data_IF_175728569028
#
_entry.id   IF_175728569028
#
_cell.length_a   1.000
_cell.length_b   1.000
_cell.length_c   1.000
_cell.angle_alpha   90.00
_cell.angle_beta   90.00
_cell.angle_gamma   90.00
#
_symmetry.space_group_name_H-M   'P 1'
#
loop_
_entity.id
_entity.type
_entity.pdbx_description
1 polymer ?
#
# COMPACT_ATOMS: atom_id res chain seq x y z
N UNK A 1 8.93 -21.85 -1.11
CA UNK A 1 9.50 -22.40 0.28
C UNK A 1 9.22 -20.58 0.70
N UNK A 2 9.40 -20.18 2.16
CA UNK A 2 9.42 -18.53 2.22
C UNK A 2 11.31 -18.32 2.32
N UNK A 3 10.80 -16.89 2.30
CA UNK A 3 12.35 -16.43 2.19
C UNK A 3 11.90 -15.06 3.23
N UNK A 4 12.57 -15.02 4.64
CA UNK A 4 13.29 -14.03 5.37
C UNK A 4 14.69 -13.58 5.29
N UNK A 5 14.09 -12.43 5.29
CA UNK A 5 15.61 -11.28 4.88
C UNK A 5 15.19 -10.27 5.92
N UNK A 6 14.56 -10.44 6.80
CA UNK A 6 14.58 -8.89 7.61
C UNK A 6 15.63 -9.10 8.47
N UNK A 7 16.25 -7.40 8.62
CA UNK A 7 17.24 -7.05 9.15
C UNK A 7 18.49 -7.92 9.00
N UNK A 8 18.81 -8.01 8.03
CA UNK A 8 19.77 -9.17 7.52
C UNK A 8 21.24 -8.15 7.18
N UNK A 9 21.10 -6.85 7.17
CA UNK A 9 22.05 -5.93 5.91
C UNK A 9 22.05 -6.36 4.43
N UNK A 10 21.11 -7.03 4.09
CA UNK A 10 21.16 -7.42 2.50
C UNK A 10 20.63 -5.82 1.67
N UNK A 11 21.70 -5.96 0.96
CA UNK A 11 21.47 -4.73 -0.20
C UNK A 11 20.80 -5.16 -1.55
N UNK A 12 20.81 -5.96 -1.51
CA UNK A 12 20.13 -6.78 -2.86
C UNK A 12 19.54 -7.99 -3.03
N UNK A 13 18.22 -8.43 -3.99
CA UNK A 13 18.10 -10.29 -3.73
C UNK A 13 19.23 -10.76 -4.98
N UNK A 14 19.42 -12.17 -4.93
CA UNK A 14 20.90 -12.58 -5.79
C UNK A 14 19.70 -12.27 -7.14
N UNK A 15 20.68 -12.17 -7.72
CA UNK A 15 20.30 -11.74 -9.64
C UNK A 15 20.20 -13.61 -10.23
N UNK A 16 18.81 -13.68 -10.81
CA UNK A 16 18.13 -14.75 -10.95
C UNK A 16 17.68 -15.50 -10.04
N UNK A 17 17.41 -15.08 -8.89
CA UNK A 17 16.42 -15.24 -7.98
C UNK A 17 14.63 -15.40 -8.39
N UNK A 18 14.00 -16.00 -9.51
CA UNK A 18 13.38 -15.76 -10.20
C UNK A 18 11.91 -16.03 -9.40
N UNK A 19 11.83 -16.66 -8.53
CA UNK A 19 10.15 -16.95 -7.48
C UNK A 19 10.82 -17.40 -6.38
N UNK A 20 10.21 -16.53 -5.71
CA UNK A 20 10.16 -16.88 -4.22
C UNK A 20 8.46 -17.44 -4.01
N UNK A 21 8.08 -18.94 -3.77
CA UNK A 21 6.94 -19.74 -4.16
C UNK A 21 5.95 -19.22 -2.74
N UNK A 22 6.45 -19.05 -1.73
CA UNK A 22 5.32 -18.42 -0.64
C UNK A 22 6.06 -17.08 -0.17
N UNK A 23 6.12 -16.40 1.02
CA UNK A 23 6.58 -15.43 1.26
C UNK A 23 7.66 -15.18 1.35
N UNK A 24 7.95 -13.51 1.24
CA UNK A 24 9.29 -12.64 1.23
C UNK A 24 8.98 -11.52 1.89
N UNK A 25 10.37 -11.55 2.61
CA UNK A 25 10.81 -10.53 3.69
C UNK A 25 11.46 -9.60 3.62
N UNK A 26 11.77 -8.69 3.19
CA UNK A 26 13.47 -7.91 3.20
C UNK A 26 13.31 -6.40 4.05
N UNK A 27 12.45 -6.60 5.00
CA UNK A 27 12.35 -5.23 5.50
C UNK A 27 13.35 -5.04 6.63
N UNK A 28 13.36 -4.09 7.42
CA UNK A 28 14.44 -3.30 7.97
C UNK A 28 15.90 -3.54 7.70
N UNK A 29 16.44 -3.19 6.30
CA UNK A 29 17.20 -3.39 5.42
C UNK A 29 17.27 -1.67 5.11
N UNK A 30 17.85 -0.78 5.60
CA UNK A 30 17.92 0.32 5.21
C UNK A 30 19.05 0.81 3.78
N UNK A 31 19.52 -0.34 3.57
CA UNK A 31 20.37 -0.10 2.14
C UNK A 31 20.19 -1.34 1.53
N UNK A 32 18.99 -1.56 1.50
CA UNK A 32 17.79 -2.54 0.30
C UNK A 32 17.47 -1.61 -0.75
N UNK A 33 18.28 -2.70 -2.23
CA UNK A 33 17.43 -2.06 -2.95
C UNK A 33 16.49 -2.85 -4.15
N UNK A 34 15.17 -2.93 -4.12
CA UNK A 34 15.06 -3.53 -5.71
C UNK A 34 15.77 -3.81 -6.97
N UNK A 35 15.81 -4.54 -7.42
CA UNK A 35 17.46 -4.91 -8.49
C UNK A 35 15.90 -6.05 -9.88
N UNK A 36 14.99 -5.67 -9.78
CA UNK A 36 14.49 -6.86 -10.51
C UNK A 36 13.65 -8.16 -10.21
N UNK A 37 14.50 -8.64 -9.21
CA UNK A 37 14.26 -10.21 -8.74
C UNK A 37 13.38 -9.78 -7.07
N UNK A 38 12.62 -10.87 -6.69
CA UNK A 38 11.90 -11.88 -7.89
C UNK A 38 11.14 -11.69 -8.73
N UNK A 39 11.18 -12.18 -9.66
CA UNK A 39 10.00 -11.67 -10.67
C UNK A 39 8.34 -12.28 -10.02
N UNK A 40 8.45 -13.04 -9.24
CA UNK A 40 7.64 -13.32 -8.98
C UNK A 40 7.47 -14.05 -7.03
N UNK A 41 6.60 -13.61 -6.33
CA UNK A 41 6.46 -13.86 -5.10
C UNK A 41 4.82 -14.54 -5.03
N UNK A 42 5.00 -15.86 -4.87
CA UNK A 42 3.94 -16.77 -4.26
C UNK A 42 2.64 -16.53 -3.42
N UNK A 43 3.36 -15.53 -2.39
CA UNK A 43 2.10 -15.06 -0.91
C UNK A 43 3.03 -13.53 -1.04
N UNK A 44 2.65 -12.92 0.07
CA UNK A 44 3.07 -11.87 0.49
C UNK A 44 4.44 -11.05 0.42
N UNK A 45 4.54 -10.21 -0.12
CA UNK A 45 5.55 -9.27 -0.63
C UNK A 45 5.67 -8.24 0.72
N UNK A 46 6.72 -7.93 1.51
CA UNK A 46 7.13 -7.16 2.66
C UNK A 46 8.44 -7.01 2.56
N UNK A 47 8.00 -5.42 2.87
CA UNK A 47 9.53 -4.15 2.37
C UNK A 47 8.81 -3.33 3.68
N UNK A 48 9.16 -3.15 4.53
CA UNK A 48 8.67 -2.11 5.37
C UNK A 48 10.18 -1.48 6.22
N UNK A 49 10.66 -0.14 6.04
CA UNK A 49 11.66 0.34 6.78
C UNK A 49 13.03 -0.17 5.90
N UNK A 50 13.22 0.40 4.72
CA UNK A 50 14.18 -0.37 3.81
C UNK A 50 14.17 1.20 2.83
N UNK A 51 13.72 2.39 3.54
CA UNK A 51 14.29 3.34 2.48
C UNK A 51 13.64 3.44 1.41
N UNK A 52 12.84 2.70 0.77
CA UNK A 52 12.13 2.41 -0.58
C UNK A 52 11.41 3.89 -1.20
N UNK A 53 11.56 4.23 -2.33
CA UNK A 53 11.74 5.69 -3.01
C UNK A 53 10.51 5.64 -4.16
N UNK A 54 10.68 4.53 -4.33
CA UNK A 54 10.57 3.83 -6.40
C UNK A 54 9.92 2.62 -6.31
N UNK A 55 9.30 1.64 -7.23
CA UNK A 55 8.43 0.79 -7.40
C UNK A 55 9.43 0.34 -8.46
N UNK A 56 10.74 0.55 -9.33
CA UNK A 56 11.36 0.17 -10.10
C UNK A 56 12.07 -0.69 -9.47
N UNK A 57 12.01 -2.46 -10.22
CA UNK A 57 12.50 -3.25 -9.88
C UNK A 57 11.82 -4.47 -9.12
N UNK A 58 10.85 -3.77 -8.55
CA UNK A 58 9.28 -4.57 -8.01
C UNK A 58 8.91 -5.93 -8.60
N UNK A 59 8.73 -7.05 -7.72
CA UNK A 59 8.11 -8.54 -8.06
C UNK A 59 7.09 -7.91 -9.84
N UNK A 60 6.99 -8.76 -10.67
CA UNK A 60 6.49 -8.22 -11.15
C UNK A 60 4.68 -8.58 -10.96
N UNK A 61 5.02 -10.13 -10.25
CA UNK A 61 3.44 -10.55 -9.56
C UNK A 61 4.05 -10.83 -8.19
N UNK A 62 2.75 -10.59 -7.22
CA UNK A 62 2.93 -11.03 -6.16
C UNK A 62 1.16 -11.85 -5.95
N UNK A 63 1.51 -12.78 -5.23
CA UNK A 63 0.36 -13.65 -5.15
C UNK A 63 -0.59 -13.17 -3.85
N UNK A 64 0.08 -12.95 -2.90
CA UNK A 64 -0.99 -12.02 -2.07
C UNK A 64 -0.46 -10.65 -1.67
N UNK A 65 -0.57 -10.13 -0.33
CA UNK A 65 -0.53 -8.70 0.01
C UNK A 65 1.10 -8.17 -0.31
N UNK A 66 0.97 -6.61 -0.58
CA UNK A 66 2.36 -5.92 -0.64
C UNK A 66 2.31 -4.92 0.35
N UNK A 67 2.97 -5.21 1.43
CA UNK A 67 3.11 -4.09 2.50
C UNK A 67 4.48 -3.08 2.61
N UNK A 68 4.51 -1.98 2.42
CA UNK A 68 5.48 -1.17 2.31
C UNK A 68 5.22 -0.07 3.18
N UNK A 69 4.99 -0.22 4.46
CA UNK A 69 5.26 0.79 5.78
C UNK A 69 6.37 1.39 5.97
N UNK A 70 6.10 2.43 6.12
CA UNK A 70 8.09 3.13 7.01
C UNK A 70 8.95 3.27 5.59
N UNK A 71 8.26 4.06 4.64
CA UNK A 71 9.16 4.15 3.43
C UNK A 71 9.28 5.50 3.31
N UNK A 72 9.75 6.14 2.12
CA UNK A 72 10.24 7.37 1.38
C UNK A 72 8.87 7.39 -0.10
N UNK A 73 8.28 6.70 -0.15
CA UNK A 73 7.63 6.25 -1.22
C UNK A 73 6.68 7.89 -1.33
N UNK A 74 6.93 8.65 -2.83
CA UNK A 74 5.42 9.65 -2.66
C UNK A 74 5.16 9.65 -4.29
N UNK A 75 5.19 8.75 -4.99
CA UNK A 75 4.81 8.32 -6.67
C UNK A 75 4.51 6.73 -6.06
N UNK A 76 3.38 6.60 -6.74
CA UNK A 76 2.92 4.55 -6.96
C UNK A 76 2.87 4.36 -8.40
N UNK A 77 3.40 5.44 -9.20
CA UNK A 77 3.98 4.83 -10.69
C UNK A 77 4.95 3.50 -10.58
N UNK A 78 3.86 2.64 -11.04
CA UNK A 78 4.76 1.40 -11.22
C UNK A 78 4.65 0.21 -10.68
N UNK A 79 3.21 0.52 -9.58
CA UNK A 79 2.49 -0.68 -9.13
C UNK A 79 1.89 -1.40 -10.22
N UNK A 80 1.61 -2.77 -10.14
CA UNK A 80 0.51 -3.42 -10.64
C UNK A 80 -1.08 -2.96 -10.47
N UNK A 81 -1.60 -3.02 -12.44
CA UNK A 81 -2.77 -2.68 -11.68
C UNK A 81 -3.88 -3.15 -11.09
N UNK A 82 -3.64 -4.62 -10.49
CA UNK A 82 -4.09 -5.33 -10.18
C UNK A 82 -3.88 -6.17 -8.88
N UNK A 83 -4.12 -6.11 -7.36
CA UNK A 83 -3.34 -6.55 -6.41
C UNK A 83 -4.54 -7.66 -5.98
N UNK A 84 -4.08 -8.79 -5.80
CA UNK A 84 -4.28 -9.74 -5.09
C UNK A 84 -4.47 -10.24 -3.65
N UNK A 85 -4.55 -9.31 -3.15
CA UNK A 85 -4.53 -9.24 -1.44
C UNK A 85 -4.35 -8.01 -1.03
N UNK A 86 -3.69 -7.55 -0.14
CA UNK A 86 -3.32 -5.94 0.72
C UNK A 86 -2.76 -5.03 0.12
N UNK A 87 -3.03 -3.86 0.18
CA UNK A 87 -1.66 -2.85 -0.21
C UNK A 87 -1.77 -1.92 1.37
N UNK A 88 -0.41 -1.89 1.52
CA UNK A 88 -0.14 -1.15 3.05
C UNK A 88 0.59 -0.17 2.68
N UNK A 89 0.89 1.39 2.90
CA UNK A 89 1.45 2.11 2.41
C UNK A 89 1.19 3.11 3.56
N UNK A 90 1.23 2.56 4.45
CA UNK A 90 0.96 3.76 5.83
C UNK A 90 2.59 4.16 6.52
N UNK A 91 2.83 5.27 6.66
CA UNK A 91 3.98 6.11 7.08
C UNK A 91 5.05 6.17 6.25
N UNK A 92 4.44 7.41 4.68
CA UNK A 92 5.43 7.17 3.25
C UNK A 92 5.04 8.99 3.48
N UNK A 93 5.64 9.05 2.11
CA UNK A 93 5.78 10.83 1.45
C UNK A 93 4.52 10.95 0.36
N UNK A 94 3.49 10.42 0.30
CA UNK A 94 2.68 10.30 -0.27
C UNK A 94 1.42 11.91 -0.12
N UNK A 95 1.93 12.36 -1.23
CA UNK A 95 0.83 13.62 -1.36
C UNK A 95 -0.60 13.73 -2.02
N UNK A 96 -0.60 12.58 -2.94
CA UNK A 96 -1.59 12.26 -4.11
C UNK A 96 -1.54 10.34 -3.98
N UNK A 97 -2.73 10.16 -4.81
CA UNK A 97 -2.76 8.62 -5.00
C UNK A 97 -2.10 8.23 -6.77
N UNK A 98 -1.74 8.91 -7.40
CA UNK A 98 -1.20 9.07 -8.67
C UNK A 98 -1.10 7.51 -9.03
N UNK A 99 -1.48 6.82 -10.01
CA UNK A 99 -0.94 4.57 -10.42
C UNK A 99 -1.45 4.10 -8.81
N UNK A 100 -1.93 4.77 -8.40
CA UNK A 100 -2.64 3.57 -7.60
C UNK A 100 -3.23 2.14 -8.30
N UNK A 101 -3.00 1.25 -7.89
CA UNK A 101 -3.54 -0.21 -8.32
C UNK A 101 -4.83 -0.02 -8.54
N UNK A 102 -5.61 -0.25 -9.67
CA UNK A 102 -7.06 -0.28 -10.10
C UNK A 102 -8.08 -1.30 -9.51
N UNK A 103 -7.59 -2.17 -8.78
CA UNK A 103 -8.58 -3.41 -8.37
C UNK A 103 -7.23 -3.58 -7.06
N UNK A 104 -7.92 -3.82 -5.71
CA UNK A 104 -7.04 -4.23 -4.88
C UNK A 104 -8.41 -4.88 -3.88
N UNK A 105 -7.79 -6.36 -4.21
CA UNK A 105 -8.75 -7.63 -3.68
C UNK A 105 -9.08 -7.71 -1.94
N UNK A 106 -7.97 -6.90 -1.49
CA UNK A 106 -7.94 -7.22 0.45
C UNK A 106 -8.26 -5.43 0.64
N UNK A 107 -7.28 -5.07 1.33
CA UNK A 107 -7.46 -3.95 2.41
C UNK A 107 -6.45 -2.95 1.44
N UNK A 108 -7.18 -1.79 1.57
CA UNK A 108 -6.14 -0.73 1.22
C UNK A 108 -5.59 0.09 2.30
N UNK A 109 -4.47 0.45 2.78
CA UNK A 109 -4.16 1.09 4.00
C UNK A 109 -2.96 2.33 4.01
N UNK A 110 -3.41 3.25 4.41
CA UNK A 110 -2.76 4.72 4.22
C UNK A 110 -2.85 5.83 4.98
N UNK A 111 -2.56 4.91 6.31
CA UNK A 111 -2.11 5.50 7.55
C UNK A 111 -1.35 6.09 7.44
N UNK A 112 -1.38 7.40 8.01
CA UNK A 112 -0.03 8.27 8.91
C UNK A 112 0.55 8.59 7.33
N UNK A 113 0.11 9.05 6.73
CA UNK A 113 0.37 9.81 5.26
C UNK A 113 -0.09 11.46 5.66
N UNK A 114 0.99 12.12 6.51
CA UNK A 114 0.85 13.31 6.88
C UNK A 114 0.84 14.40 5.93
N UNK A 115 1.15 14.11 4.20
CA UNK A 115 0.99 14.82 3.02
C UNK A 115 0.35 14.54 2.08
N UNK A 116 -0.73 13.43 2.33
CA UNK A 116 -1.84 12.77 1.75
C UNK A 116 -3.16 13.98 1.85
N UNK A 117 -3.40 15.08 0.66
CA UNK A 117 -4.49 15.85 0.81
C UNK A 117 -5.35 15.47 -0.29
N UNK A 118 -4.90 14.80 -0.95
CA UNK A 118 -6.39 14.52 -1.87
C UNK A 118 -5.85 12.66 -1.93
N UNK A 119 -7.29 12.26 -1.70
CA UNK A 119 -7.92 10.81 -2.54
C UNK A 119 -8.32 11.02 -3.92
N UNK A 120 -8.06 11.60 -4.63
CA UNK A 120 -9.17 11.88 -5.84
C UNK A 120 -8.99 10.86 -6.37
N UNK A 121 -7.47 10.26 -7.14
CA UNK A 121 -6.90 9.26 -7.74
C UNK A 121 -7.77 7.72 -7.18
N UNK A 122 -8.41 7.47 -6.01
CA UNK A 122 -9.46 6.20 -5.90
C UNK A 122 -10.80 6.42 -6.23
N UNK A 123 -10.77 7.76 -7.61
CA UNK A 123 -12.21 7.45 -8.05
C UNK A 123 -12.18 6.31 -8.95
N UNK A 124 -13.14 5.36 -8.87
CA UNK A 124 -13.56 4.26 -9.65
C UNK A 124 -12.62 3.06 -9.46
N UNK A 125 -11.79 3.24 -8.52
CA UNK A 125 -10.99 2.02 -8.32
C UNK A 125 -11.50 1.04 -7.22
N UNK A 126 -11.46 -0.23 -7.68
CA UNK A 126 -12.25 -1.53 -6.32
C UNK A 126 -11.26 -1.80 -5.21
N UNK A 127 -11.71 -1.80 -3.97
CA UNK A 127 -11.72 -2.29 -2.80
C UNK A 127 -12.18 -3.52 -2.53
N UNK A 128 -11.51 -4.45 -2.02
CA UNK A 128 -12.36 -6.13 -2.40
C UNK A 128 -12.55 -6.06 -0.26
N UNK A 129 -11.74 -5.40 0.35
CA UNK A 129 -11.60 -5.24 1.71
C UNK A 129 -11.88 -3.67 1.92
N UNK A 130 -11.34 -3.26 3.05
CA UNK A 130 -11.61 -1.90 3.83
C UNK A 130 -10.96 -0.77 3.56
N UNK A 131 -11.28 0.34 3.58
CA UNK A 131 -10.10 1.45 3.23
C UNK A 131 -9.65 2.09 4.73
N UNK A 132 -8.08 2.54 4.83
CA UNK A 132 -8.09 2.54 6.12
C UNK A 132 -7.42 3.99 5.82
N UNK A 133 -7.62 5.38 5.55
CA UNK A 133 -7.30 6.46 5.96
C UNK A 133 -7.33 7.42 7.14
N UNK A 134 -6.40 7.03 8.40
CA UNK A 134 -6.35 7.08 9.78
C UNK A 134 -4.96 7.72 9.54
N UNK A 135 -5.25 9.03 9.92
CA UNK A 135 -4.09 10.77 10.09
C UNK A 135 -3.51 10.87 8.85
N UNK A 136 -4.71 11.61 8.09
CA UNK A 136 -3.97 11.68 6.80
C UNK A 136 -4.84 13.17 6.95
N UNK A 137 -4.38 14.03 5.75
CA UNK A 137 -4.86 15.49 5.99
C UNK A 137 -6.48 15.71 5.03
N UNK A 138 -6.66 14.73 3.95
CA UNK A 138 -7.39 14.42 2.97
C UNK A 138 -8.81 14.75 3.78
N UNK A 139 -9.66 15.99 3.32
CA UNK A 139 -10.86 16.10 3.93
C UNK A 139 -12.20 15.19 3.57
N UNK A 140 -12.02 14.91 1.65
CA UNK A 140 -12.68 14.25 1.14
C UNK A 140 -12.44 12.82 0.16
N UNK A 141 -13.28 12.57 0.51
CA UNK A 141 -13.10 10.98 -0.11
C UNK A 141 -14.06 11.09 -1.58
N UNK A 142 -13.11 10.47 -2.96
CA UNK A 142 -14.02 10.72 -4.02
C UNK A 142 -15.18 9.53 -4.01
N UNK A 143 -16.41 10.24 -4.96
CA UNK A 143 -17.57 9.10 -5.73
C UNK A 143 -16.70 8.34 -6.15
N UNK A 144 -17.73 7.58 -6.40
CA UNK A 144 -17.83 6.11 -7.65
C UNK A 144 -16.35 5.08 -6.97
N UNK A 145 -16.00 5.32 -6.13
CA UNK A 145 -14.77 4.06 -5.06
C UNK A 145 -15.79 3.54 -4.43
N UNK A 146 -14.94 2.21 -5.23
CA UNK A 146 -15.83 0.86 -4.86
C UNK A 146 -15.38 -0.09 -3.64
N UNK A 147 -16.34 -0.11 -2.33
CA UNK A 147 -15.24 -0.48 -1.46
C UNK A 147 -16.41 -1.51 -0.69
N UNK A 148 -16.15 -2.50 -0.59
CA UNK A 148 -16.59 -3.76 0.04
C UNK A 148 -16.83 -3.94 1.53
N UNK A 149 -16.17 -2.99 1.78
CA UNK A 149 -15.78 -3.08 3.54
C UNK A 149 -15.89 -1.90 4.26
N UNK A 150 -15.55 -1.43 5.49
CA UNK A 150 -15.49 -0.27 5.75
C UNK A 150 -14.62 0.63 5.25
N UNK A 151 -14.88 1.82 5.55
CA UNK A 151 -13.73 3.15 5.61
C UNK A 151 -13.38 3.72 6.72
N UNK A 152 -12.44 3.33 7.71
CA UNK A 152 -11.57 3.42 8.69
C UNK A 152 -11.05 5.12 8.79
N UNK A 153 -11.27 5.37 10.02
CA UNK A 153 -11.23 7.30 9.92
C UNK A 153 -10.85 7.53 11.53
N UNK A 154 -9.27 8.01 11.45
CA UNK A 154 -9.54 9.07 12.83
C UNK A 154 -10.77 9.67 13.64
N UNK A 155 -10.57 9.46 15.05
CA UNK A 155 -12.05 10.51 15.63
C UNK A 155 -11.87 12.08 15.33
N UNK A 156 -10.62 11.99 15.35
CA UNK A 156 -10.17 13.68 15.43
C UNK A 156 -10.17 14.01 13.53
N UNK A 157 -10.68 13.26 12.73
CA UNK A 157 -10.55 13.91 11.23
C UNK A 157 -11.97 14.18 10.91
N UNK A 158 -12.74 15.20 11.25
CA UNK A 158 -14.01 15.62 11.48
C UNK A 158 -14.48 16.01 9.80
N UNK A 159 -14.28 16.35 9.18
CA UNK A 159 -14.35 16.44 8.27
C UNK A 159 -14.65 15.78 7.09
N UNK A 160 -13.16 15.14 6.79
CA UNK A 160 -13.38 13.49 6.13
C UNK A 160 -14.50 12.49 6.98
N UNK A 161 -15.00 12.46 7.62
CA UNK A 161 -15.80 11.78 8.75
C UNK A 161 -17.02 12.22 8.05
N UNK A 162 -17.66 13.40 8.09
CA UNK A 162 -18.51 14.43 7.60
C UNK A 162 -19.14 13.88 5.84
N UNK A 163 -17.79 14.20 5.17
CA UNK A 163 -18.18 13.89 3.72
C UNK A 163 -18.65 12.75 3.83
N UNK A 164 -17.35 11.26 4.09
CA UNK A 164 -17.66 10.07 3.87
C UNK A 164 -19.03 9.83 4.57
N UNK A 165 -19.76 10.29 5.14
CA UNK A 165 -20.88 9.84 5.90
C UNK A 165 -22.18 10.69 4.64
N UNK A 166 -21.54 11.67 4.61
CA UNK A 166 -22.84 12.21 3.73
C UNK A 166 -23.27 11.83 2.29
N UNK A 167 -21.76 11.03 1.71
CA UNK A 167 -21.32 10.18 0.47
C UNK A 167 -21.97 8.59 1.00
N UNK A 168 -22.72 8.57 2.08
CA UNK A 168 -23.63 7.10 2.54
C UNK A 168 -22.38 6.04 2.49
N UNK A 169 -21.03 6.18 2.80
CA UNK A 169 -20.15 5.22 2.96
C UNK A 169 -20.19 4.70 4.12
N UNK A 170 -19.43 3.24 4.38
CA UNK A 170 -19.61 2.73 5.52
C UNK A 170 -18.49 3.07 6.24
N UNK A 171 -18.92 3.98 7.52
CA UNK A 171 -17.84 4.53 8.31
C UNK A 171 -17.66 3.83 9.36
N UNK A 172 -16.44 3.74 9.71
CA UNK A 172 -15.96 3.26 11.15
C UNK A 172 -15.02 4.47 12.03
N UNK A 173 -15.70 4.89 13.16
CA UNK A 173 -14.35 5.82 13.48
C UNK A 173 -14.40 5.45 14.86
N UNK A 174 -12.44 5.04 14.79
CA UNK A 174 -11.65 4.63 15.80
C UNK A 174 -10.65 5.85 16.30
N UNK A 175 -9.99 5.66 18.11
CA UNK A 175 -9.36 6.04 18.30
C UNK A 175 -8.01 5.88 17.75
#
# INVERSE_FOLDING_TARGET
GELNLRNTEIKQLPIGLMEVKGYLNVSENPSFKLNGYPKKVGGNFVCYATNLFSFHGMPEKVGGGIYLQNNKISSLAGLPDKMMGDLSLSHNQLENLDGISKEISGDLILIENNQLTSLEALRGIKIGGDLWLKDIPATEIPEEIQIRGYIYLNVSQTDLIADAKRKEYYVRVIS
#
